data_IF_419289356424
#
_entry.id   IF_419289356424
#
_cell.length_a   1.000
_cell.length_b   1.000
_cell.length_c   1.000
_cell.angle_alpha   90.00
_cell.angle_beta   90.00
_cell.angle_gamma   90.00
#
_symmetry.space_group_name_H-M   'P 1'
#
loop_
_entity.id
_entity.type
_entity.pdbx_description
1 polymer ?
#
# COMPACT_ATOMS: atom_id res chain seq x y z
N UNK A 1 103.85 -6.10 -31.04
CA UNK A 1 102.55 -5.56 -31.98
C UNK A 1 102.15 -4.44 -31.34
N UNK A 2 101.96 -3.53 -31.94
CA UNK A 2 101.57 -1.75 -31.61
C UNK A 2 100.11 -1.47 -32.67
N UNK A 3 98.96 -1.59 -32.00
CA UNK A 3 98.11 -0.14 -32.24
C UNK A 3 97.01 -0.46 -31.78
N UNK A 4 96.50 0.93 -31.05
CA UNK A 4 95.23 0.78 -30.95
C UNK A 4 94.14 0.94 -31.79
N UNK A 5 92.84 0.91 -31.37
CA UNK A 5 91.59 2.04 -31.97
C UNK A 5 90.37 1.34 -31.13
N UNK A 6 89.68 1.68 -30.16
CA UNK A 6 87.95 1.59 -30.19
C UNK A 6 87.44 3.55 -30.08
N UNK A 7 86.84 3.95 -30.74
CA UNK A 7 86.20 4.94 -31.07
C UNK A 7 85.28 5.54 -30.11
N UNK A 8 85.58 6.58 -29.17
CA UNK A 8 84.06 7.08 -28.52
C UNK A 8 82.77 6.90 -28.88
N UNK A 9 82.08 6.60 -28.69
CA UNK A 9 80.19 6.31 -29.04
C UNK A 9 80.37 7.64 -28.05
N UNK A 10 79.50 8.73 -28.98
CA UNK A 10 79.12 9.89 -28.29
C UNK A 10 77.49 10.14 -27.70
N UNK A 11 77.86 9.79 -26.23
CA UNK A 11 77.12 10.04 -25.21
C UNK A 11 76.28 11.60 -26.09
N UNK A 12 74.63 10.87 -25.89
CA UNK A 12 73.64 12.07 -26.11
C UNK A 12 73.94 13.24 -25.16
N UNK A 13 73.82 14.55 -25.83
CA UNK A 13 73.85 15.72 -25.04
C UNK A 13 72.57 15.56 -23.79
N UNK A 14 72.98 16.17 -22.45
CA UNK A 14 72.67 16.11 -20.93
C UNK A 14 71.16 16.50 -21.24
N UNK A 15 71.01 17.16 -21.80
CA UNK A 15 69.57 18.23 -22.10
C UNK A 15 68.58 17.35 -23.05
N UNK A 16 69.22 16.05 -24.12
CA UNK A 16 67.98 14.53 -24.62
C UNK A 16 67.99 13.80 -23.49
N UNK A 17 68.84 13.65 -22.57
CA UNK A 17 68.46 12.91 -21.61
C UNK A 17 67.53 13.04 -20.46
N UNK A 18 67.53 14.49 -20.44
CA UNK A 18 66.46 15.68 -19.21
C UNK A 18 65.29 14.80 -20.33
N UNK A 19 65.48 15.62 -21.16
CA UNK A 19 63.85 15.31 -22.17
C UNK A 19 63.62 13.83 -22.41
N UNK A 20 63.88 13.04 -22.19
CA UNK A 20 63.85 11.68 -22.24
C UNK A 20 63.43 11.14 -21.13
N UNK A 21 63.87 11.51 -19.81
CA UNK A 21 63.52 11.09 -18.47
C UNK A 21 62.32 11.72 -18.59
N UNK A 22 62.00 13.59 -18.68
CA UNK A 22 60.60 13.95 -18.58
C UNK A 22 59.29 13.35 -19.58
N UNK A 23 59.97 13.16 -20.24
CA UNK A 23 58.85 11.74 -21.05
C UNK A 23 58.11 10.42 -20.62
N UNK A 24 59.38 9.96 -20.06
CA UNK A 24 59.18 8.36 -19.71
C UNK A 24 58.54 9.13 -18.09
N UNK A 25 58.65 9.57 -17.24
CA UNK A 25 58.04 9.70 -16.14
C UNK A 25 56.14 10.69 -16.20
N UNK A 26 56.30 11.36 -17.53
CA UNK A 26 55.04 11.54 -17.87
C UNK A 26 53.88 10.42 -18.55
N UNK A 27 54.73 9.61 -18.80
CA UNK A 27 54.30 8.25 -19.76
C UNK A 27 53.68 7.33 -18.52
N UNK A 28 54.73 7.29 -17.59
CA UNK A 28 54.47 6.34 -16.64
C UNK A 28 53.54 6.78 -15.36
N UNK A 29 53.25 8.36 -15.17
CA UNK A 29 52.15 9.04 -14.59
C UNK A 29 50.84 8.83 -15.47
N UNK A 30 51.00 8.63 -16.47
CA UNK A 30 49.68 8.93 -17.38
C UNK A 30 49.25 6.98 -17.19
N UNK A 31 49.61 6.21 -17.28
CA UNK A 31 49.18 4.89 -16.84
C UNK A 31 48.92 4.79 -15.56
N UNK A 32 49.58 5.48 -14.69
CA UNK A 32 48.51 5.28 -12.92
C UNK A 32 47.32 5.98 -12.99
N UNK A 33 46.38 5.51 -14.13
CA UNK A 33 44.76 5.62 -13.91
C UNK A 33 44.20 4.85 -12.79
N UNK A 34 44.86 5.47 -11.42
CA UNK A 34 44.15 4.70 -10.40
C UNK A 34 42.39 4.68 -10.97
N UNK A 35 41.71 3.58 -11.15
CA UNK A 35 40.43 3.28 -11.12
C UNK A 35 39.90 4.36 -10.11
N UNK A 36 38.76 5.11 -10.51
CA UNK A 36 38.14 5.86 -9.36
C UNK A 36 37.65 5.22 -8.46
N UNK A 37 38.11 4.49 -7.29
CA UNK A 37 37.27 4.24 -5.72
C UNK A 37 36.45 4.87 -5.84
N UNK A 38 34.53 4.95 -6.21
CA UNK A 38 33.95 5.89 -5.45
C UNK A 38 34.32 5.91 -4.28
N UNK A 39 34.52 6.67 -3.92
CA UNK A 39 34.63 7.08 -2.35
C UNK A 39 33.53 7.12 -2.34
N UNK A 40 33.95 5.90 -0.75
CA UNK A 40 32.51 6.15 0.00
C UNK A 40 32.37 7.39 0.81
N UNK A 41 32.09 8.12 0.16
CA UNK A 41 31.50 9.34 0.68
C UNK A 41 30.06 10.37 0.20
N UNK A 42 30.02 9.60 -0.91
CA UNK A 42 28.41 9.67 -2.15
C UNK A 42 27.48 9.63 -1.07
N UNK A 43 27.79 8.71 0.62
CA UNK A 43 26.83 8.41 1.40
C UNK A 43 25.97 9.71 2.21
N UNK A 44 26.92 10.16 3.02
CA UNK A 44 26.70 11.49 3.64
C UNK A 44 25.51 12.57 3.07
N UNK A 45 25.81 13.00 1.86
CA UNK A 45 25.39 14.29 0.98
C UNK A 45 23.87 14.17 0.32
N UNK A 46 23.25 12.97 0.28
CA UNK A 46 22.12 12.52 0.05
C UNK A 46 21.38 13.13 1.05
N UNK A 47 21.27 12.78 2.28
CA UNK A 47 20.37 13.02 3.42
C UNK A 47 20.03 14.32 3.27
N UNK A 48 20.41 15.92 3.38
CA UNK A 48 20.33 17.08 3.65
C UNK A 48 20.19 17.62 1.62
N UNK A 49 20.80 16.64 1.04
CA UNK A 49 19.82 17.35 -0.08
C UNK A 49 18.60 16.59 -0.73
N UNK A 50 18.12 15.99 0.01
CA UNK A 50 16.82 14.94 -0.28
C UNK A 50 16.08 15.91 0.71
N UNK A 51 15.84 16.24 1.73
CA UNK A 51 15.38 17.08 3.05
C UNK A 51 15.21 18.51 2.09
N UNK A 52 15.84 18.94 2.09
CA UNK A 52 16.01 19.96 1.00
C UNK A 52 14.85 20.05 -0.37
N UNK A 53 15.27 19.32 -0.92
CA UNK A 53 14.17 18.75 -2.23
C UNK A 53 12.64 18.40 -1.48
N UNK A 54 12.24 17.75 -0.90
CA UNK A 54 11.19 17.45 -0.19
C UNK A 54 10.60 18.58 0.32
N UNK A 55 11.57 19.37 1.54
CA UNK A 55 11.15 20.81 2.28
C UNK A 55 10.26 21.75 0.70
N UNK A 56 11.08 21.82 0.18
CA UNK A 56 10.90 22.72 -1.54
C UNK A 56 9.07 22.80 -1.60
N UNK A 57 9.75 20.91 -2.27
CA UNK A 57 8.47 19.66 -2.41
C UNK A 57 6.85 20.42 -2.05
N UNK A 58 6.91 20.19 -0.58
CA UNK A 58 6.15 20.61 0.40
C UNK A 58 5.41 21.97 0.25
N UNK A 59 6.19 22.97 0.26
CA UNK A 59 6.01 24.19 -0.07
C UNK A 59 5.39 24.31 -1.30
N UNK A 60 5.91 24.17 -1.81
CA UNK A 60 5.36 24.41 -3.82
C UNK A 60 3.78 23.36 -3.55
N UNK A 61 3.81 22.42 -2.96
CA UNK A 61 2.44 21.86 -2.94
C UNK A 61 1.20 22.34 -1.69
N UNK A 62 1.84 23.24 -1.14
CA UNK A 62 0.65 24.21 -0.16
C UNK A 62 0.56 25.15 -1.04
N UNK A 63 1.15 25.74 -1.53
CA UNK A 63 1.18 26.81 -2.57
C UNK A 63 -0.20 26.63 -3.57
N UNK A 64 0.70 25.85 -4.43
CA UNK A 64 -0.81 25.15 -5.05
C UNK A 64 -2.02 24.58 -4.90
N UNK A 65 -1.91 23.98 -3.36
CA UNK A 65 -3.19 23.94 -3.57
C UNK A 65 -4.14 24.73 -2.62
N UNK A 66 -3.28 26.63 -2.07
CA UNK A 66 -4.06 27.43 -2.04
C UNK A 66 -4.40 28.52 -2.94
N UNK A 67 -3.30 28.37 -4.15
CA UNK A 67 -3.39 28.95 -5.53
C UNK A 67 -4.88 28.46 -5.78
N UNK A 68 -5.12 26.85 -5.81
CA UNK A 68 -5.99 26.23 -6.65
C UNK A 68 -7.59 26.35 -5.48
N UNK A 69 -7.11 27.11 -4.28
CA UNK A 69 -8.40 27.39 -3.18
C UNK A 69 -8.71 28.73 -4.18
N UNK A 70 -8.19 30.04 -4.19
CA UNK A 70 -8.52 31.39 -4.54
C UNK A 70 -8.80 31.22 -6.13
N UNK A 71 -7.99 30.38 -7.11
CA UNK A 71 -9.39 30.53 -8.40
C UNK A 71 -10.13 29.65 -8.32
N UNK A 72 -10.36 28.74 -7.62
CA UNK A 72 -12.12 28.21 -7.22
C UNK A 72 -12.68 29.75 -6.66
N UNK A 73 -12.64 29.66 -5.81
CA UNK A 73 -13.41 31.28 -5.10
C UNK A 73 -13.85 32.34 -5.76
N UNK A 74 -12.12 32.80 -6.59
CA UNK A 74 -12.26 33.74 -8.08
C UNK A 74 -13.42 33.03 -9.54
N UNK A 75 -13.58 31.84 -9.38
CA UNK A 75 -14.33 31.06 -10.25
C UNK A 75 -13.79 30.96 -11.65
N UNK A 76 -12.51 31.10 -11.39
CA UNK A 76 -11.30 30.80 -12.32
C UNK A 76 -11.30 28.85 -12.41
N UNK A 77 -10.55 28.65 -13.45
CA UNK A 77 -10.36 26.88 -13.42
C UNK A 77 -9.09 26.61 -12.46
N UNK A 78 -9.42 25.93 -11.06
CA UNK A 78 -7.99 25.54 -10.29
C UNK A 78 -7.27 25.02 -11.34
N UNK A 79 -5.92 24.85 -11.74
CA UNK A 79 -4.79 24.26 -12.25
C UNK A 79 -3.66 23.84 -11.98
N UNK A 80 -3.17 24.81 -11.06
CA UNK A 80 -1.79 24.67 -9.93
C UNK A 80 -1.48 23.28 -9.21
N UNK A 81 -2.47 22.40 -8.59
CA UNK A 81 -2.55 20.97 -8.66
C UNK A 81 -2.25 19.97 -9.49
N UNK A 82 -3.16 20.63 -10.66
CA UNK A 82 -2.66 19.17 -11.72
C UNK A 82 -1.07 19.40 -12.29
N UNK A 83 -1.07 20.68 -12.28
CA UNK A 83 0.17 21.13 -13.07
C UNK A 83 1.47 20.78 -12.50
N UNK A 84 1.69 20.31 -10.70
CA UNK A 84 2.55 20.30 -10.03
C UNK A 84 2.47 18.65 -9.57
N UNK A 85 1.25 17.79 -10.25
CA UNK A 85 1.15 16.25 -10.06
C UNK A 85 2.13 15.70 -10.15
N UNK A 86 3.15 15.54 -11.18
CA UNK A 86 4.22 14.88 -12.19
C UNK A 86 4.95 14.62 -10.75
N UNK A 87 5.56 16.03 -10.56
CA UNK A 87 6.84 15.87 -9.62
C UNK A 87 6.41 15.38 -8.21
N UNK A 88 5.22 15.50 -7.80
CA UNK A 88 4.80 15.16 -6.70
C UNK A 88 4.73 13.60 -6.72
N UNK A 89 4.20 12.59 -7.93
CA UNK A 89 4.03 11.22 -7.88
C UNK A 89 5.41 11.01 -7.82
N UNK A 90 6.45 11.29 -8.75
CA UNK A 90 8.11 10.98 -9.02
C UNK A 90 8.19 11.07 -7.90
N UNK A 91 8.40 12.44 -7.11
CA UNK A 91 9.14 11.85 -5.50
C UNK A 91 8.25 10.97 -4.80
N UNK A 92 6.90 11.09 -4.53
CA UNK A 92 6.62 10.10 -3.44
C UNK A 92 6.74 8.51 -3.81
N UNK A 93 7.38 8.51 -5.33
CA UNK A 93 8.00 7.28 -5.01
C UNK A 93 8.96 6.72 -5.26
N UNK A 94 10.08 7.62 -4.98
CA UNK A 94 11.46 7.71 -4.39
C UNK A 94 11.63 6.81 -3.08
N UNK A 95 12.37 5.97 -3.04
CA UNK A 95 12.53 5.20 -1.69
C UNK A 95 13.26 5.91 -0.94
N UNK A 96 14.32 6.74 -1.35
CA UNK A 96 15.47 7.77 -0.38
C UNK A 96 14.46 8.80 0.31
N UNK A 97 13.91 9.08 -0.04
CA UNK A 97 12.82 10.18 0.45
C UNK A 97 11.96 10.06 1.37
N UNK A 98 11.60 8.74 1.26
CA UNK A 98 11.01 8.26 2.89
C UNK A 98 11.19 8.88 3.80
N UNK A 99 12.17 9.23 4.53
CA UNK A 99 12.52 9.62 5.85
C UNK A 99 12.17 11.12 5.80
N UNK A 100 12.81 11.69 5.20
CA UNK A 100 12.25 13.41 4.87
C UNK A 100 11.00 13.41 4.91
N UNK A 101 10.37 12.73 3.95
CA UNK A 101 8.79 12.53 3.39
C UNK A 101 7.96 12.97 4.94
N UNK A 102 8.69 12.11 5.52
CA UNK A 102 8.12 12.24 7.16
C UNK A 102 8.45 13.26 7.83
N UNK A 103 9.71 13.26 8.43
CA UNK A 103 10.33 14.52 8.90
C UNK A 103 9.68 15.96 8.50
N UNK A 104 10.06 16.59 7.27
CA UNK A 104 9.31 17.68 6.58
C UNK A 104 7.89 17.78 6.60
N UNK A 105 6.74 16.41 7.02
CA UNK A 105 5.14 16.47 7.21
C UNK A 105 4.53 16.45 5.61
N UNK A 106 5.43 16.14 4.93
CA UNK A 106 4.82 16.42 3.05
C UNK A 106 3.35 15.62 3.42
N UNK A 107 3.09 14.82 3.90
CA UNK A 107 1.89 14.08 4.19
C UNK A 107 0.64 14.85 4.42
N UNK A 108 0.96 16.75 5.05
CA UNK A 108 -0.04 17.44 4.94
C UNK A 108 -0.11 18.12 3.87
N UNK A 109 0.76 18.07 3.12
CA UNK A 109 0.92 18.36 1.63
C UNK A 109 -0.45 17.82 0.79
N UNK A 110 -0.06 17.05 0.65
CA UNK A 110 -0.60 15.22 0.26
C UNK A 110 -2.26 15.59 0.91
N UNK A 111 -2.55 15.38 2.01
CA UNK A 111 -4.11 16.11 2.72
C UNK A 111 -4.35 17.17 1.99
N UNK A 112 -4.01 18.22 1.81
CA UNK A 112 -3.94 19.70 1.45
C UNK A 112 -4.74 19.39 -0.02
N UNK A 113 -3.83 18.47 -1.00
CA UNK A 113 -4.37 18.05 -2.29
C UNK A 113 -6.07 17.14 -2.50
N UNK A 114 -5.52 16.34 -1.62
CA UNK A 114 -7.04 15.60 -1.48
C UNK A 114 -7.90 16.27 -0.61
N UNK A 115 -8.13 17.11 0.11
CA UNK A 115 -9.47 17.73 0.60
C UNK A 115 -10.32 18.62 -0.64
N UNK A 116 -11.51 18.60 -0.42
CA UNK A 116 -12.25 19.08 -0.83
C UNK A 116 -12.62 20.69 -1.05
N UNK A 117 -12.75 21.15 -2.06
CA UNK A 117 -12.30 22.85 -2.70
C UNK A 117 -13.55 23.49 -1.49
N UNK A 118 -13.51 24.64 -1.43
CA UNK A 118 -14.67 25.46 -0.82
C UNK A 118 -15.80 25.56 -1.40
N UNK A 119 -15.87 25.36 -2.77
CA UNK A 119 -17.43 24.89 -3.84
C UNK A 119 -17.97 23.57 -2.92
N UNK A 120 -16.94 22.40 -2.10
CA UNK A 120 -17.60 21.47 -2.19
C UNK A 120 -17.03 20.26 -3.29
N UNK A 121 -16.57 20.55 -4.28
CA UNK A 121 -16.28 19.76 -5.34
C UNK A 121 -14.53 19.25 -4.92
N UNK A 122 -14.52 17.81 -5.39
CA UNK A 122 -13.78 16.86 -5.13
C UNK A 122 -12.64 17.58 -6.04
N UNK A 123 -11.34 17.47 -5.57
CA UNK A 123 -10.34 17.20 -6.44
C UNK A 123 -10.31 16.37 -7.77
N UNK A 124 -9.77 17.14 -8.66
CA UNK A 124 -9.16 16.29 -10.16
C UNK A 124 -9.51 15.13 -10.24
N UNK A 125 -9.68 13.70 -10.95
CA UNK A 125 -9.96 12.71 -10.71
C UNK A 125 -8.49 11.98 -10.99
N UNK A 126 -7.63 12.51 -11.70
CA UNK A 126 -6.23 12.10 -12.14
C UNK A 126 -5.09 12.48 -10.55
N UNK A 127 -5.19 13.39 -9.75
CA UNK A 127 -4.84 14.27 -8.58
C UNK A 127 -5.11 12.93 -7.79
N UNK A 128 -6.50 12.57 -7.77
CA UNK A 128 -7.17 11.60 -6.65
C UNK A 128 -6.48 9.96 -7.20
N UNK A 129 -6.59 9.54 -8.21
CA UNK A 129 -5.47 7.98 -8.50
C UNK A 129 -4.72 7.84 -7.87
N UNK A 130 -3.57 9.29 -8.88
CA UNK A 130 -1.77 9.15 -9.06
C UNK A 130 -1.78 9.19 -7.13
N UNK A 131 -2.66 10.07 -6.31
CA UNK A 131 -1.98 10.15 -4.76
C UNK A 131 -2.59 9.05 -4.24
N UNK A 132 -3.74 8.08 -4.40
CA UNK A 132 -3.92 7.05 -3.78
C UNK A 132 -3.08 5.98 -3.84
N UNK A 133 -2.76 5.79 -5.31
CA UNK A 133 -1.66 5.12 -5.59
C UNK A 133 -0.11 5.58 -4.92
N UNK A 134 0.48 6.58 -5.08
CA UNK A 134 1.59 6.57 -4.32
C UNK A 134 1.70 6.10 -2.77
N UNK A 135 -0.22 6.49 -1.86
CA UNK A 135 0.00 6.34 -0.62
C UNK A 135 -0.23 4.59 -0.63
N UNK A 136 -0.98 3.90 -1.36
CA UNK A 136 -0.94 2.29 -1.44
C UNK A 136 0.93 2.19 -1.15
N UNK A 137 1.86 2.41 -1.75
CA UNK A 137 3.31 2.63 -1.88
C UNK A 137 3.63 2.62 -0.26
N UNK A 138 3.26 3.66 -0.06
CA UNK A 138 3.95 3.96 0.86
C UNK A 138 3.36 3.67 2.28
N UNK A 139 2.14 2.63 1.85
CA UNK A 139 1.19 2.67 3.40
C UNK A 139 2.04 1.78 4.32
N UNK A 140 3.28 0.77 4.02
CA UNK A 140 3.77 0.16 4.96
C UNK A 140 4.91 1.04 5.95
N UNK A 141 5.43 2.07 5.30
CA UNK A 141 5.77 3.23 6.10
C UNK A 141 5.69 4.23 6.79
N UNK A 142 4.47 4.50 6.35
CA UNK A 142 3.56 5.29 7.30
C UNK A 142 3.06 4.80 8.61
N UNK A 143 3.00 5.51 9.97
CA UNK A 143 3.37 5.18 11.19
C UNK A 143 2.23 6.38 11.48
N UNK A 144 1.38 6.39 12.95
CA UNK A 144 0.18 6.68 13.63
C UNK A 144 0.72 7.95 14.24
N UNK A 145 1.96 8.18 14.27
CA UNK A 145 2.05 9.65 14.28
C UNK A 145 2.38 10.91 13.38
N UNK A 146 2.78 10.36 12.00
CA UNK A 146 2.76 10.87 11.04
C UNK A 146 1.17 11.20 10.69
N UNK A 147 0.33 10.21 11.15
CA UNK A 147 -0.44 10.40 10.23
C UNK A 147 -2.21 11.21 11.06
N UNK A 148 -1.33 11.43 12.12
CA UNK A 148 -1.73 12.38 13.48
C UNK A 148 -1.84 13.69 12.69
N UNK A 149 0.07 13.51 12.85
CA UNK A 149 0.72 15.18 12.68
C UNK A 149 0.23 15.68 11.31
N UNK A 150 -0.22 14.53 10.12
CA UNK A 150 -0.77 15.20 8.82
C UNK A 150 -1.57 15.49 8.68
N UNK A 151 -2.87 14.65 9.65
CA UNK A 151 -4.12 14.78 9.74
C UNK A 151 -4.92 13.54 8.21
N UNK A 152 -4.18 13.24 7.15
CA UNK A 152 -4.45 12.30 6.65
C UNK A 152 -5.20 11.35 6.56
N UNK A 153 -5.54 10.80 8.24
CA UNK A 153 -6.23 9.85 7.90
C UNK A 153 -7.90 10.56 7.61
N UNK A 154 -8.11 11.68 8.16
CA UNK A 154 -9.48 12.34 8.10
C UNK A 154 -10.50 11.94 6.48
N UNK A 155 -9.02 12.10 5.93
CA UNK A 155 -9.71 12.52 4.55
C UNK A 155 -9.93 11.13 3.76
N UNK A 156 -8.63 10.55 3.99
CA UNK A 156 -8.76 9.05 3.29
C UNK A 156 -10.19 8.52 3.94
N UNK A 157 -10.70 8.63 4.98
CA UNK A 157 -11.98 8.29 5.85
C UNK A 157 -13.12 8.57 5.12
N UNK A 158 -12.93 10.00 4.68
CA UNK A 158 -13.73 11.19 3.34
C UNK A 158 -14.26 10.10 2.48
N UNK A 159 -12.99 10.01 1.62
CA UNK A 159 -13.19 9.29 0.41
C UNK A 159 -13.82 8.15 0.51
N UNK A 160 -13.74 7.16 1.30
CA UNK A 160 -14.43 5.58 1.81
C UNK A 160 -15.74 6.25 1.85
N UNK A 161 -16.03 7.29 2.05
CA UNK A 161 -17.80 6.93 2.53
C UNK A 161 -18.47 8.24 1.36
N UNK A 162 -17.60 8.41 0.66
CA UNK A 162 -18.38 9.64 0.02
C UNK A 162 -18.73 9.09 -1.03
N UNK A 163 -20.08 9.24 -1.52
CA UNK A 163 -20.91 8.79 -3.03
C UNK A 163 -20.55 9.21 -4.19
N UNK A 164 -19.62 10.59 -4.10
CA UNK A 164 -19.08 11.36 -5.89
C UNK A 164 -17.59 10.15 -5.99
N UNK A 165 -16.87 9.32 -5.25
CA UNK A 165 -15.98 9.38 -5.39
C UNK A 165 -16.37 7.55 -6.50
N UNK A 166 -15.16 7.16 -7.24
CA UNK A 166 -15.02 6.56 -7.98
C UNK A 166 -15.29 5.35 -7.14
N UNK A 167 -15.95 4.02 -7.33
CA UNK A 167 -16.22 2.78 -6.50
C UNK A 167 -14.52 2.15 -6.35
N UNK A 168 -13.59 1.95 -7.48
CA UNK A 168 -11.82 1.99 -7.17
C UNK A 168 -11.44 2.57 -5.78
N UNK A 169 -11.79 3.95 -6.12
CA UNK A 169 -11.23 5.26 -5.41
C UNK A 169 -11.58 4.68 -4.06
N UNK A 170 -13.02 4.49 -3.96
CA UNK A 170 -13.67 3.77 -2.22
C UNK A 170 -12.70 2.40 -1.83
N UNK A 171 -12.64 1.61 -2.49
CA UNK A 171 -11.77 0.54 -2.72
C UNK A 171 -10.15 0.70 -1.80
N UNK A 172 -9.57 1.65 -2.29
CA UNK A 172 -8.63 1.90 -2.13
C UNK A 172 -8.23 2.60 -0.70
N UNK A 173 -9.05 3.87 -0.37
CA UNK A 173 -9.32 4.35 0.52
C UNK A 173 -9.41 3.17 1.71
N UNK A 174 -10.49 2.51 1.85
CA UNK A 174 -10.92 1.46 2.83
C UNK A 174 -10.00 0.68 3.10
N UNK A 175 -8.96 0.12 2.39
CA UNK A 175 -7.90 -0.85 2.51
C UNK A 175 -6.60 -0.24 3.31
N UNK A 176 -6.56 1.08 2.80
CA UNK A 176 -5.48 2.35 3.43
C UNK A 176 -5.99 2.28 5.13
N UNK A 177 -7.28 2.31 5.19
CA UNK A 177 -7.75 2.74 6.60
C UNK A 177 -7.59 1.39 7.41
N UNK A 178 -7.91 0.47 6.57
CA UNK A 178 -7.85 -0.68 7.24
C UNK A 178 -6.49 -1.10 7.65
N UNK A 179 -5.40 -0.85 6.99
CA UNK A 179 -3.72 -0.81 6.90
C UNK A 179 -3.81 -0.09 8.30
N UNK A 180 -3.96 1.18 8.47
CA UNK A 180 -3.50 2.43 9.42
C UNK A 180 -4.19 1.97 10.53
N UNK A 181 -5.24 1.19 10.71
CA UNK A 181 -6.30 1.11 11.85
C UNK A 181 -6.07 -0.07 12.88
N UNK A 182 -5.33 -0.86 12.26
CA UNK A 182 -4.73 -2.12 12.82
C UNK A 182 -4.12 -1.73 13.77
N UNK A 183 -2.72 -1.27 13.76
CA UNK A 183 -2.41 -0.88 14.96
C UNK A 183 -2.69 -0.40 16.44
N UNK A 184 -3.67 0.66 16.09
CA UNK A 184 -4.67 0.82 16.86
C UNK A 184 -5.42 0.20 17.70
N UNK A 185 -5.97 -1.01 16.80
CA UNK A 185 -7.16 -1.82 17.05
C UNK A 185 -6.38 -3.66 17.52
N UNK A 186 -5.42 -3.41 17.45
CA UNK A 186 -4.72 -4.28 17.58
C UNK A 186 -4.72 -5.68 16.83
N UNK A 187 -4.83 -5.48 15.67
CA UNK A 187 -5.37 -6.79 14.77
C UNK A 187 -4.51 -6.77 13.92
N UNK A 188 -3.98 -8.44 13.95
CA UNK A 188 -2.70 -8.82 13.28
C UNK A 188 -3.14 -9.13 11.43
N UNK A 189 -2.12 -8.73 10.65
CA UNK A 189 -1.68 -8.88 9.27
C UNK A 189 -1.78 -10.05 8.55
N UNK A 190 -1.53 -10.77 9.78
CA UNK A 190 -0.89 -12.61 9.52
C UNK A 190 -2.46 -13.29 9.21
N UNK A 191 -2.75 -13.97 7.40
CA UNK A 191 -3.45 -14.61 7.60
C UNK A 191 -3.73 -16.16 8.42
N UNK A 192 -2.74 -16.50 8.91
CA UNK A 192 -2.69 -17.31 9.86
C UNK A 192 -3.89 -16.56 11.14
N UNK A 193 -3.84 -15.36 11.47
CA UNK A 193 -4.40 -14.97 12.43
C UNK A 193 -6.25 -14.71 11.58
N UNK A 194 -6.29 -14.46 10.80
CA UNK A 194 -7.15 -14.27 10.00
C UNK A 194 -8.39 -15.74 10.62
N UNK A 195 -9.29 -15.79 11.35
CA UNK A 195 -10.47 -16.92 11.93
C UNK A 195 -11.11 -16.60 10.40
N UNK A 196 -11.70 -17.18 9.46
CA UNK A 196 -12.52 -17.43 8.58
C UNK A 196 -13.56 -18.00 9.20
N UNK A 197 -14.67 -17.63 9.12
CA UNK A 197 -15.92 -17.67 9.75
C UNK A 197 -16.49 -19.01 9.03
N UNK A 198 -16.82 -19.86 9.97
CA UNK A 198 -17.33 -21.50 9.85
C UNK A 198 -18.77 -21.35 9.56
N UNK A 199 -19.88 -22.04 8.15
CA UNK A 199 -21.19 -22.28 8.54
C UNK A 199 -21.89 -22.43 9.84
N UNK A 200 -22.85 -21.82 10.47
CA UNK A 200 -23.65 -22.23 11.81
C UNK A 200 -24.23 -23.53 11.19
N UNK A 201 -24.03 -24.36 12.65
CA UNK A 201 -24.78 -25.92 12.09
C UNK A 201 -25.91 -25.30 11.89
N UNK A 202 -26.96 -26.20 10.59
CA UNK A 202 -28.50 -26.35 10.54
C UNK A 202 -29.04 -26.64 11.59
N UNK A 203 -29.53 -26.11 12.54
CA UNK A 203 -30.75 -26.79 13.15
C UNK A 203 -31.26 -27.60 12.75
N UNK A 204 -30.84 -28.92 13.04
CA UNK A 204 -31.82 -30.49 13.42
C UNK A 204 -32.40 -30.34 14.57
N UNK A 205 -33.90 -30.64 14.21
CA UNK A 205 -34.64 -30.69 15.66
C UNK A 205 -34.59 -32.09 15.99
N UNK A 206 -33.96 -32.44 17.46
CA UNK A 206 -33.38 -33.49 17.81
C UNK A 206 -34.49 -34.55 17.56
N UNK A 207 -34.40 -35.21 16.76
CA UNK A 207 -34.55 -36.39 16.25
C UNK A 207 -35.48 -37.52 17.21
N UNK A 208 -35.26 -37.39 18.25
CA UNK A 208 -36.05 -37.83 19.55
C UNK A 208 -37.35 -38.18 19.74
N UNK A 209 -37.80 -36.96 18.97
CA UNK A 209 -39.43 -37.46 18.78
C UNK A 209 -40.07 -37.91 17.20
N UNK A 210 -38.95 -38.29 16.83
CA UNK A 210 -39.86 -38.53 15.13
C UNK A 210 -39.75 -40.15 15.29
N UNK A 211 -39.07 -40.77 16.32
CA UNK A 211 -39.49 -42.47 16.26
C UNK A 211 -40.72 -42.87 17.10
N UNK A 212 -41.51 -42.30 17.61
CA UNK A 212 -42.72 -42.17 18.72
C UNK A 212 -44.28 -42.07 17.36
N UNK A 213 -43.92 -41.86 16.10
CA UNK A 213 -45.21 -41.38 15.05
C UNK A 213 -44.85 -42.01 14.19
N UNK A 214 -43.78 -42.95 14.11
CA UNK A 214 -43.79 -43.60 12.39
C UNK A 214 -44.51 -44.88 12.71
N UNK A 215 -44.64 -45.63 14.04
CA UNK A 215 -45.24 -47.21 13.93
C UNK A 215 -46.65 -47.04 13.74
N UNK A 216 -47.35 -45.82 13.79
CA UNK A 216 -48.96 -46.00 13.69
C UNK A 216 -48.70 -45.55 11.96
N UNK A 217 -48.50 -45.29 11.06
CA UNK A 217 -48.38 -44.81 9.63
C UNK A 217 -48.47 -45.71 8.62
N UNK A 218 -47.65 -47.04 9.12
CA UNK A 218 -47.60 -48.04 8.20
C UNK A 218 -48.02 -48.90 7.50
N UNK A 219 -49.39 -48.86 7.75
CA UNK A 219 -50.57 -49.55 7.43
C UNK A 219 -51.39 -49.19 6.69
N UNK A 220 -51.47 -47.85 5.93
CA UNK A 220 -52.04 -47.40 4.65
C UNK A 220 -51.76 -46.19 3.49
N UNK A 221 -51.10 -47.26 2.71
CA UNK A 221 -51.26 -46.52 1.36
C UNK A 221 -50.39 -47.40 0.51
N UNK A 222 -50.70 -48.41 -0.35
CA UNK A 222 -50.21 -49.09 -1.31
C UNK A 222 -50.91 -48.18 -2.55
N UNK A 223 -50.52 -47.37 -3.29
CA UNK A 223 -50.88 -46.40 -4.51
C UNK A 223 -49.11 -45.73 -5.08
N UNK A 224 -49.93 -46.45 -5.94
CA UNK A 224 -49.27 -45.99 -7.70
C UNK A 224 -48.04 -45.13 -7.53
N UNK A 225 -46.81 -45.74 -8.14
CA UNK A 225 -45.21 -45.26 -8.91
C UNK A 225 -45.60 -44.46 -9.96
N UNK A 226 -45.60 -43.64 -10.19
CA UNK A 226 -45.62 -42.51 -11.08
C UNK A 226 -44.45 -42.72 -11.78
N UNK A 227 -44.13 -43.09 -12.57
CA UNK A 227 -42.88 -43.18 -13.33
C UNK A 227 -42.21 -41.80 -14.37
N UNK A 228 -43.08 -41.24 -13.98
CA UNK A 228 -42.54 -40.04 -15.09
C UNK A 228 -41.90 -38.64 -14.44
N UNK A 229 -41.12 -38.55 -13.08
CA UNK A 229 -40.27 -37.69 -12.18
C UNK A 229 -38.75 -38.61 -11.90
N UNK A 230 -37.87 -38.74 -13.17
CA UNK A 230 -36.68 -38.72 -12.92
C UNK A 230 -36.03 -37.58 -13.18
N UNK A 231 -36.77 -36.20 -12.49
CA UNK A 231 -35.69 -35.14 -12.84
C UNK A 231 -34.46 -34.72 -12.02
N UNK A 232 -33.43 -35.41 -12.66
CA UNK A 232 -31.93 -35.00 -12.20
C UNK A 232 -31.56 -33.60 -12.08
N UNK A 233 -31.83 -32.84 -10.88
CA UNK A 233 -31.42 -31.41 -10.58
C UNK A 233 -29.94 -31.07 -10.94
N UNK A 234 -29.94 -30.20 -12.01
CA UNK A 234 -28.58 -29.77 -12.43
C UNK A 234 -28.00 -29.07 -11.73
N UNK A 235 -27.06 -29.16 -10.85
CA UNK A 235 -26.40 -28.26 -9.96
C UNK A 235 -26.30 -26.60 -10.63
N UNK A 236 -26.50 -25.56 -10.14
CA UNK A 236 -26.52 -24.78 -10.81
C UNK A 236 -25.38 -23.97 -10.27
N UNK A 237 -24.11 -23.11 -10.75
CA UNK A 237 -22.72 -23.33 -10.82
C UNK A 237 -23.07 -21.86 -9.61
N UNK A 238 -22.53 -21.37 -8.46
CA UNK A 238 -22.72 -20.52 -7.49
C UNK A 238 -22.01 -19.51 -7.65
N UNK A 239 -21.82 -18.64 -8.44
CA UNK A 239 -21.32 -17.67 -9.54
C UNK A 239 -20.24 -16.70 -7.84
N UNK A 240 -20.47 -16.78 -6.89
CA UNK A 240 -20.43 -15.81 -5.65
C UNK A 240 -18.93 -16.27 -4.91
N UNK A 241 -18.03 -15.77 -4.66
CA UNK A 241 -16.72 -15.56 -3.84
C UNK A 241 -17.49 -16.31 -2.58
N UNK A 242 -16.89 -17.42 -1.99
CA UNK A 242 -17.48 -17.78 -0.43
C UNK A 242 -16.79 -16.69 0.53
N UNK A 243 -17.70 -16.33 1.62
CA UNK A 243 -16.97 -15.46 2.89
C UNK A 243 -17.31 -16.11 3.94
N UNK A 244 -17.72 -17.62 3.88
CA UNK A 244 -17.74 -18.37 4.96
C UNK A 244 -17.46 -20.28 4.85
N UNK A 245 -16.49 -20.42 5.28
CA UNK A 245 -16.01 -22.03 5.39
C UNK A 245 -17.21 -22.97 5.44
N UNK A 246 -17.19 -23.75 4.67
CA UNK A 246 -18.74 -25.26 5.35
C UNK A 246 -17.62 -25.99 6.08
N UNK A 247 -18.54 -26.64 6.76
CA UNK A 247 -18.01 -27.43 8.07
C UNK A 247 -18.24 -28.54 7.58
N UNK A 248 -17.21 -29.62 7.74
CA UNK A 248 -17.23 -30.82 7.69
C UNK A 248 -18.20 -31.49 8.16
N UNK A 249 -19.02 -32.64 7.91
CA UNK A 249 -20.10 -33.72 8.46
C UNK A 249 -18.76 -34.45 9.54
N UNK A 250 -17.51 -35.04 8.86
CA UNK A 250 -17.09 -36.04 9.51
C UNK A 250 -16.83 -35.97 10.52
N UNK A 251 -17.02 -36.89 11.73
CA UNK A 251 -16.98 -36.99 12.88
C UNK A 251 -17.44 -36.49 13.81
N UNK A 252 -19.03 -36.06 13.07
CA UNK A 252 -19.81 -35.16 14.38
C UNK A 252 -20.34 -36.22 15.32
N UNK A 253 -19.86 -37.25 15.79
CA UNK A 253 -20.11 -37.91 16.92
C UNK A 253 -19.07 -36.63 18.50
N UNK A 254 -19.77 -36.72 19.42
CA UNK A 254 -19.16 -35.99 20.45
C UNK A 254 -18.16 -34.59 20.54
N UNK A 255 -18.86 -33.56 21.18
CA UNK A 255 -17.89 -32.52 21.64
C UNK A 255 -17.76 -31.40 21.06
N UNK A 256 -18.37 -30.11 20.81
CA UNK A 256 -17.75 -28.75 21.54
C UNK A 256 -17.37 -27.98 20.28
N UNK A 257 -17.69 -28.34 19.05
CA UNK A 257 -17.51 -27.56 17.78
C UNK A 257 -17.68 -26.77 17.38
N UNK A 258 -19.61 -26.21 17.91
CA UNK A 258 -20.31 -25.50 17.41
C UNK A 258 -19.84 -23.97 17.96
N UNK A 259 -19.32 -24.22 19.13
CA UNK A 259 -18.83 -22.36 19.69
C UNK A 259 -17.85 -22.35 19.31
N UNK A 260 -17.10 -22.70 18.78
CA UNK A 260 -15.38 -21.86 18.33
C UNK A 260 -16.03 -21.30 16.18
N UNK A 261 -16.85 -21.64 15.91
CA UNK A 261 -17.47 -21.39 14.54
C UNK A 261 -18.56 -20.03 14.79
N UNK A 262 -19.04 -20.02 15.92
CA UNK A 262 -20.36 -18.75 15.74
C UNK A 262 -18.87 -17.80 16.47
N UNK A 263 -18.00 -18.19 17.51
CA UNK A 263 -16.99 -17.24 18.20
C UNK A 263 -16.44 -16.33 16.75
N UNK A 264 -16.20 -17.38 16.08
CA UNK A 264 -14.98 -16.80 14.93
C UNK A 264 -15.68 -15.89 14.14
N UNK A 265 -17.04 -15.94 13.46
CA UNK A 265 -17.83 -14.87 12.93
C UNK A 265 -18.32 -14.18 13.60
N UNK A 266 -18.35 -13.70 14.96
CA UNK A 266 -18.50 -13.19 16.13
C UNK A 266 -17.27 -12.26 16.39
N UNK A 267 -16.37 -12.52 16.63
CA UNK A 267 -14.74 -12.24 16.32
C UNK A 267 -14.86 -10.99 15.13
N UNK A 268 -14.88 -12.01 13.71
CA UNK A 268 -14.29 -11.23 12.65
C UNK A 268 -15.79 -9.91 12.24
N UNK A 269 -16.95 -10.57 12.54
CA UNK A 269 -17.70 -9.03 12.84
C UNK A 269 -17.69 -7.77 13.83
N UNK A 270 -17.11 -8.47 14.90
CA UNK A 270 -16.94 -7.40 16.10
C UNK A 270 -15.79 -6.22 15.65
N UNK A 271 -14.81 -6.85 14.75
CA UNK A 271 -12.99 -6.54 14.39
C UNK A 271 -14.38 -5.12 13.02
N UNK A 272 -15.26 -5.63 12.19
CA UNK A 272 -15.65 -4.73 11.02
C UNK A 272 -16.24 -3.61 11.65
N UNK A 273 -17.35 -3.77 12.97
CA UNK A 273 -18.06 -2.94 13.81
C UNK A 273 -17.15 -2.07 14.25
N UNK A 274 -15.69 -2.47 15.02
CA UNK A 274 -15.08 -1.36 16.14
C UNK A 274 -14.55 -0.71 14.87
N UNK A 275 -14.17 -1.17 13.83
CA UNK A 275 -13.10 -0.18 12.10
C UNK A 275 -14.58 0.74 11.99
N UNK A 276 -15.59 0.20 11.94
CA UNK A 276 -16.94 1.57 11.48
C UNK A 276 -17.21 2.14 12.55
N UNK A 277 -16.78 1.78 13.94
CA UNK A 277 -17.25 2.98 14.73
C UNK A 277 -16.19 3.49 15.43
N UNK A 278 -15.10 3.51 14.78
CA UNK A 278 -13.77 4.08 15.05
C UNK A 278 -13.92 5.35 14.04
N UNK A 279 -14.17 5.16 12.67
CA UNK A 279 -14.97 5.55 11.71
C UNK A 279 -15.55 7.09 11.47
N UNK A 280 -16.27 6.49 12.41
CA UNK A 280 -17.82 7.37 12.81
C UNK A 280 -16.79 8.13 14.04
N UNK A 281 -16.42 8.09 15.46
CA UNK A 281 -15.69 8.98 16.25
C UNK A 281 -14.62 9.87 15.61
N UNK A 282 -14.18 9.75 14.50
CA UNK A 282 -12.41 10.60 13.75
C UNK A 282 -13.70 11.46 12.92
N UNK A 283 -14.80 11.47 12.61
CA UNK A 283 -15.70 12.53 12.00
C UNK A 283 -16.03 13.37 13.26
N UNK A 284 -16.74 12.77 14.45
CA UNK A 284 -17.29 13.67 15.66
C UNK A 284 -16.51 14.71 16.44
N UNK A 285 -15.24 14.26 16.28
CA UNK A 285 -14.03 14.99 16.48
C UNK A 285 -13.65 16.31 16.14
N UNK A 286 -14.22 16.49 14.85
CA UNK A 286 -14.17 17.91 14.21
C UNK A 286 -15.19 19.17 13.65
N UNK A 287 -16.49 18.76 14.79
CA UNK A 287 -17.25 19.51 14.87
C UNK A 287 -17.10 20.24 16.27
#
# INVERSE_FOLDING_TARGET
MLTPLSSPHPRPPIERRKNLDTRINTALKAGKRKPKRRTKDDGEDLDPAADAEVAELRSAMLNAADDDVLSNEDRKPALAKLRLLPRVVDGLQKQHWQQSIFDSNLLEAVRRFLEPLPDKSLPALNIQRELFKGLEKLSPAIDTISLKMSGLGKVVIFYSRNRRVEPDLRRRADRLIEAWSRPILKRSASYRAMEIPKAAAPYLPSTARLLDSQSQAASQSQGQIDQSRRNVHIPQPVAGGFKVAPRSLVGAGSGGEGEAGDASLRAANLGRERLNAFKRKVREAKR
#
